data_IF_117293786839
#
_entry.id   IF_117293786839
#
_cell.length_a   1.000
_cell.length_b   1.000
_cell.length_c   1.000
_cell.angle_alpha   90.00
_cell.angle_beta   90.00
_cell.angle_gamma   90.00
#
_symmetry.space_group_name_H-M   'P 1'
#
loop_
_entity.id
_entity.type
_entity.pdbx_description
1 polymer ?
#
# COMPACT_ATOMS: atom_id res chain seq x y z
N UNK A 1 -12.75 2.03 28.96
CA UNK A 1 -11.57 1.59 27.68
C UNK A 1 -11.68 0.34 27.30
N UNK A 2 -11.85 -0.29 26.45
CA UNK A 2 -11.86 -1.44 25.94
C UNK A 2 -10.18 -1.84 25.62
N UNK A 3 -9.90 -3.06 26.29
CA UNK A 3 -8.59 -3.70 26.08
C UNK A 3 -8.90 -4.16 24.68
N UNK A 4 -7.89 -4.22 23.97
CA UNK A 4 -7.14 -5.37 22.57
C UNK A 4 -6.23 -5.65 23.38
N UNK A 5 -6.23 -6.97 22.70
CA UNK A 5 -5.64 -8.20 22.95
C UNK A 5 -4.66 -8.92 21.46
N UNK A 6 -4.01 -8.73 21.31
CA UNK A 6 -3.71 -9.56 19.92
C UNK A 6 -3.02 -11.01 20.16
N UNK A 7 -3.80 -11.94 19.02
CA UNK A 7 -4.25 -11.29 17.67
C UNK A 7 -5.36 -10.71 17.88
N UNK A 8 -5.52 -9.72 16.91
CA UNK A 8 -6.69 -9.20 16.57
C UNK A 8 -8.11 -10.08 15.45
N UNK A 9 -6.63 -10.47 14.33
CA UNK A 9 -7.12 -11.91 13.66
C UNK A 9 -6.20 -12.28 14.22
N UNK A 10 -7.35 -13.96 13.81
CA UNK A 10 -6.14 -14.94 13.69
C UNK A 10 -6.35 -15.92 12.46
N UNK A 11 -5.27 -16.55 12.18
CA UNK A 11 -4.84 -16.64 10.62
C UNK A 11 -3.42 -16.15 10.00
N UNK A 12 -3.33 -15.96 8.98
CA UNK A 12 -2.99 -14.99 8.01
C UNK A 12 -3.64 -13.98 7.46
N UNK A 13 -2.89 -12.69 8.01
CA UNK A 13 -3.57 -11.57 7.36
C UNK A 13 -2.03 -10.77 7.40
N UNK A 14 -1.48 -10.93 6.55
CA UNK A 14 -0.48 -10.08 6.14
C UNK A 14 -0.60 -8.59 5.62
N UNK A 15 0.59 -7.90 5.39
CA UNK A 15 0.85 -6.61 5.47
C UNK A 15 -0.73 -5.48 5.61
N UNK A 16 -0.70 -5.19 7.08
CA UNK A 16 -2.57 -4.88 6.89
C UNK A 16 -2.22 -3.52 6.86
N UNK A 17 -3.28 -2.85 5.96
CA UNK A 17 -3.61 -1.50 5.94
C UNK A 17 -5.02 -1.26 7.10
N UNK A 18 -4.72 -0.15 7.93
CA UNK A 18 -5.93 0.62 8.65
C UNK A 18 -6.44 1.57 7.88
N UNK A 19 -7.77 1.40 7.89
CA UNK A 19 -8.41 2.71 7.72
C UNK A 19 -9.51 3.14 8.85
N UNK A 20 -9.78 4.60 8.76
CA UNK A 20 -10.99 4.67 10.27
C UNK A 20 -11.68 5.95 9.40
N UNK A 21 -12.89 5.60 8.85
CA UNK A 21 -14.09 6.65 8.18
C UNK A 21 -15.34 6.40 8.87
N UNK A 22 -16.07 7.00 8.91
CA UNK A 22 -16.96 7.05 9.37
C UNK A 22 -17.64 6.35 10.59
N UNK A 23 -16.91 6.75 11.21
CA UNK A 23 -16.93 5.57 12.80
C UNK A 23 -16.47 4.21 12.57
N UNK A 24 -16.12 3.64 12.13
CA UNK A 24 -15.76 2.04 11.50
C UNK A 24 -13.95 2.56 11.06
N UNK A 25 -13.83 1.26 12.02
CA UNK A 25 -11.96 1.17 11.28
C UNK A 25 -12.52 -0.10 10.28
N UNK A 26 -11.46 -0.26 9.10
CA UNK A 26 -11.32 -1.19 8.05
C UNK A 26 -9.89 -1.57 8.48
N UNK A 27 -9.11 -2.76 7.98
CA UNK A 27 -7.92 -3.52 8.01
C UNK A 27 -8.16 -4.40 6.10
N UNK A 28 -7.18 -4.10 5.48
CA UNK A 28 -7.11 -4.56 4.18
C UNK A 28 -5.78 -5.35 4.09
N UNK A 29 -5.95 -6.74 3.81
CA UNK A 29 -4.63 -7.50 3.77
C UNK A 29 -4.32 -8.28 2.57
N UNK A 30 -3.08 -8.55 2.73
CA UNK A 30 -2.65 -9.40 0.94
C UNK A 30 -3.16 -10.39 1.30
N UNK A 31 -3.51 -11.20 -0.13
CA UNK A 31 -3.67 -12.71 -0.41
C UNK A 31 -3.00 -13.16 -1.15
N UNK A 32 -1.92 -12.61 -1.97
CA UNK A 32 -1.19 -13.38 -2.00
C UNK A 32 -1.99 -14.18 -3.48
N UNK A 33 -1.23 -15.81 -3.69
CA UNK A 33 -1.86 -16.13 -4.89
C UNK A 33 -3.79 -16.63 -4.52
N UNK A 34 -3.73 -16.25 -3.60
CA UNK A 34 -5.27 -16.76 -3.19
C UNK A 34 -6.48 -15.92 -3.64
N UNK A 35 -7.77 -16.20 -4.63
CA UNK A 35 -8.99 -15.53 -4.75
C UNK A 35 -9.69 -15.79 -4.19
N UNK A 36 -10.80 -14.75 -3.58
CA UNK A 36 -10.05 -13.29 -4.21
C UNK A 36 -9.87 -12.50 -3.21
N UNK A 37 -9.13 -11.44 -4.36
CA UNK A 37 -8.19 -10.74 -3.97
C UNK A 37 -8.41 -9.63 -2.98
N UNK A 38 -7.49 -9.35 -2.44
CA UNK A 38 -7.79 -8.40 -0.88
C UNK A 38 -8.98 -8.90 -0.01
N UNK A 39 -8.56 -9.39 1.20
CA UNK A 39 -9.44 -9.69 2.40
C UNK A 39 -9.39 -7.98 3.04
N UNK A 40 -10.50 -8.06 3.35
CA UNK A 40 -10.88 -6.96 4.49
C UNK A 40 -11.94 -7.21 5.41
N UNK A 41 -11.73 -6.58 6.69
CA UNK A 41 -12.17 -6.47 7.87
C UNK A 41 -13.00 -5.42 8.54
N UNK A 42 -14.02 -4.80 9.22
CA UNK A 42 -14.48 -4.33 9.49
C UNK A 42 -14.83 -4.04 11.06
N UNK A 43 -14.68 -3.09 11.96
CA UNK A 43 -14.94 -3.41 13.53
C UNK A 43 -15.02 -1.71 13.88
N UNK A 44 -15.88 -1.59 14.70
CA UNK A 44 -16.17 -0.20 15.50
C UNK A 44 -15.36 -0.49 16.71
N UNK A 45 -15.09 -0.99 17.24
CA UNK A 45 -14.44 -1.24 18.75
C UNK A 45 -12.85 -1.70 18.29
N UNK A 46 -12.11 -2.08 17.63
CA UNK A 46 -10.88 -2.61 17.54
C UNK A 46 -10.66 -3.79 18.07
N UNK A 47 -11.55 -4.42 18.46
CA UNK A 47 -12.01 -5.79 18.92
C UNK A 47 -12.66 -7.03 18.32
N UNK A 48 -13.72 -6.38 17.98
CA UNK A 48 -14.74 -7.42 16.89
C UNK A 48 -14.57 -7.36 15.70
N UNK A 49 -13.97 -8.25 14.60
CA UNK A 49 -13.86 -7.85 13.52
C UNK A 49 -14.55 -9.01 12.94
N UNK A 50 -15.46 -8.29 11.46
CA UNK A 50 -16.25 -8.87 10.04
C UNK A 50 -15.80 -8.96 9.30
N UNK A 51 -15.59 -9.88 8.67
CA UNK A 51 -15.53 -9.83 6.82
C UNK A 51 -15.94 -8.72 6.18
N UNK A 52 -15.81 -7.98 5.83
CA UNK A 52 -16.54 -7.24 4.28
C UNK A 52 -16.52 -8.28 3.06
N UNK A 53 -17.02 -8.33 1.97
CA UNK A 53 -17.13 -8.73 1.15
C UNK A 53 -15.42 -8.61 0.11
N UNK A 54 -14.84 -9.38 -0.65
CA UNK A 54 -13.68 -9.01 -1.08
C UNK A 54 -13.60 -8.23 -2.19
N UNK A 55 -13.22 -7.03 -2.59
CA UNK A 55 -12.76 -5.97 -3.40
C UNK A 55 -12.92 -6.89 -5.13
N UNK A 56 -11.66 -7.39 -5.03
CA UNK A 56 -11.15 -8.18 -6.31
C UNK A 56 -11.96 -9.61 -6.34
N UNK A 57 -13.17 -9.38 -6.63
CA UNK A 57 -13.74 -10.61 -6.88
C UNK A 57 -14.27 -11.18 -8.31
N UNK A 58 -14.04 -10.16 -9.31
CA UNK A 58 -14.20 -10.02 -10.44
C UNK A 58 -13.30 -10.16 -11.47
N UNK A 59 -13.03 -11.11 -12.40
CA UNK A 59 -12.20 -11.56 -13.48
C UNK A 59 -11.57 -10.15 -13.83
N UNK A 60 -12.55 -9.19 -14.39
CA UNK A 60 -12.17 -7.74 -14.67
C UNK A 60 -11.48 -7.24 -13.72
N UNK A 61 -11.33 -6.88 -12.23
CA UNK A 61 -11.19 -6.44 -11.03
C UNK A 61 -9.70 -6.83 -11.39
N UNK A 62 -9.38 -8.38 -11.34
CA UNK A 62 -7.99 -9.29 -11.37
C UNK A 62 -7.96 -10.64 -11.97
N UNK A 63 -7.03 -10.37 -12.63
CA UNK A 63 -6.81 -11.61 -13.57
C UNK A 63 -5.14 -11.93 -12.83
N UNK A 64 -5.39 -13.04 -12.51
CA UNK A 64 -4.02 -14.25 -11.62
C UNK A 64 -3.67 -14.66 -12.37
N UNK A 65 -3.87 -15.18 -13.75
CA UNK A 65 -3.62 -16.30 -14.64
C UNK A 65 -2.00 -16.26 -14.93
N UNK A 66 -2.01 -17.08 -14.39
CA UNK A 66 -0.25 -17.54 -14.80
C UNK A 66 0.73 -16.55 -13.83
N UNK A 67 -0.52 -15.94 -12.82
CA UNK A 67 0.99 -15.76 -11.67
C UNK A 67 2.02 -16.73 -10.90
N UNK A 68 2.82 -16.80 -10.54
CA UNK A 68 3.89 -17.87 -9.60
C UNK A 68 3.43 -18.04 -8.43
N UNK A 69 3.60 -18.91 -7.42
CA UNK A 69 3.42 -19.13 -6.14
C UNK A 69 3.62 -18.17 -5.45
N UNK A 70 3.46 -17.42 -4.26
CA UNK A 70 3.30 -16.72 -2.95
C UNK A 70 3.57 -15.04 -3.85
N UNK A 71 2.97 -14.88 -5.46
CA UNK A 71 3.02 -13.59 -6.32
C UNK A 71 1.24 -13.67 -5.92
N UNK A 72 1.11 -12.13 -6.76
CA UNK A 72 -0.51 -12.11 -7.01
C UNK A 72 -0.81 -10.76 -5.97
N UNK A 73 -1.68 -10.80 -5.07
CA UNK A 73 -2.01 -9.56 -3.97
C UNK A 73 -1.04 -8.94 -3.30
N UNK A 74 0.00 -8.39 -2.95
CA UNK A 74 0.66 -7.74 -2.38
C UNK A 74 -0.21 -6.23 -1.45
N UNK A 75 0.31 -5.96 -0.17
CA UNK A 75 0.34 -5.19 0.79
C UNK A 75 -0.49 -3.72 -0.33
N UNK A 76 -1.88 -4.45 0.10
CA UNK A 76 -2.85 -2.95 -0.20
C UNK A 76 -3.26 -2.28 0.51
N UNK A 77 -3.27 -1.00 0.04
CA UNK A 77 -3.75 0.23 1.15
C UNK A 77 -5.32 0.41 0.56
N UNK A 78 -5.99 0.28 1.75
CA UNK A 78 -7.47 1.45 1.74
C UNK A 78 -7.19 3.10 2.47
N UNK A 79 -7.73 3.47 1.28
CA UNK A 79 -7.69 5.17 1.82
C UNK A 79 -9.41 5.53 1.61
N UNK A 80 -9.76 6.78 1.89
CA UNK A 80 -10.74 7.36 2.34
C UNK A 80 -10.91 9.05 1.94
N UNK A 81 -11.21 9.31 0.37
CA UNK A 81 -11.06 10.78 -0.03
C UNK A 81 -12.52 11.08 -1.23
N UNK A 82 -12.40 12.17 -1.35
CA UNK A 82 -13.46 12.43 -2.31
C UNK A 82 -14.86 11.69 -1.68
N UNK A 83 -15.53 11.47 -0.97
CA UNK A 83 -16.37 10.67 -0.60
C UNK A 83 -16.15 8.99 -1.21
N UNK A 84 -15.30 8.47 -1.39
CA UNK A 84 -14.82 7.06 -2.02
C UNK A 84 -13.92 6.09 -1.44
N UNK A 85 -14.24 5.05 -1.12
CA UNK A 85 -13.03 4.60 -1.01
C UNK A 85 -11.95 3.98 -1.97
N UNK A 86 -11.11 4.42 -1.97
CA UNK A 86 -9.63 4.21 -2.82
C UNK A 86 -9.15 2.78 -2.15
N UNK A 87 -8.67 1.95 -3.01
CA UNK A 87 -8.10 0.64 -2.84
C UNK A 87 -6.91 0.99 -4.07
N UNK A 88 -5.36 0.83 -3.40
CA UNK A 88 -4.49 0.30 -4.30
C UNK A 88 -3.56 -0.75 -3.81
N UNK A 89 -3.25 -1.52 -4.88
CA UNK A 89 -2.65 -3.00 -4.61
C UNK A 89 -1.98 -3.03 -6.06
N UNK A 90 -0.27 -3.95 -5.17
CA UNK A 90 0.40 -4.41 -6.40
C UNK A 90 -0.08 -5.83 -6.93
N UNK A 91 -0.37 -6.34 -8.16
CA UNK A 91 -1.03 -7.40 -8.53
C UNK A 91 0.68 -7.99 -8.86
N UNK A 92 1.16 -8.73 -8.34
CA UNK A 92 2.70 -9.52 -8.34
C UNK A 92 2.56 -10.62 -9.53
N UNK A 93 2.92 -10.16 -10.61
CA UNK A 93 3.35 -11.38 -11.63
C UNK A 93 4.07 -12.91 -11.48
N UNK A 94 5.62 -12.34 -11.08
CA UNK A 94 6.20 -12.51 -11.57
C UNK A 94 7.81 -12.25 -10.44
N UNK A 95 8.08 -13.31 -9.28
CA UNK A 95 9.16 -12.59 -8.17
C UNK A 95 10.64 -13.95 -8.45
N UNK A 96 10.57 -13.89 -9.23
CA UNK A 96 11.77 -14.49 -9.60
C UNK A 96 13.27 -14.59 -8.97
N UNK A 97 14.41 -15.01 -9.07
CA UNK A 97 15.73 -15.08 -8.53
C UNK A 97 16.18 -13.57 -9.03
N UNK A 98 15.79 -13.54 -10.57
CA UNK A 98 16.59 -12.38 -11.11
C UNK A 98 16.31 -10.88 -10.82
N UNK A 99 16.76 -9.78 -11.28
CA UNK A 99 16.60 -8.74 -10.73
C UNK A 99 15.31 -7.78 -10.98
N UNK A 100 15.10 -9.07 -12.46
CA UNK A 100 13.63 -7.99 -12.97
C UNK A 100 12.18 -8.71 -12.24
N UNK A 101 11.59 -8.01 -12.18
CA UNK A 101 10.26 -7.99 -11.50
C UNK A 101 8.83 -7.57 -12.06
N UNK A 102 7.96 -8.57 -11.84
CA UNK A 102 6.68 -7.40 -12.75
C UNK A 102 5.54 -7.47 -11.65
N UNK A 103 5.62 -5.97 -11.00
CA UNK A 103 4.61 -5.35 -10.01
C UNK A 103 4.00 -4.36 -10.05
N UNK A 104 3.09 -4.88 -11.37
CA UNK A 104 2.29 -3.27 -11.96
C UNK A 104 1.48 -3.44 -10.51
N UNK A 105 1.21 -2.11 -10.24
CA UNK A 105 0.44 -1.11 -9.11
C UNK A 105 -1.14 -0.70 -9.72
N UNK A 106 -1.93 -1.00 -9.22
CA UNK A 106 -3.42 -0.40 -9.61
C UNK A 106 -4.16 0.39 -8.54
N UNK A 107 -4.97 1.03 -8.74
CA UNK A 107 -6.21 1.81 -8.07
C UNK A 107 -7.74 1.46 -8.70
N UNK A 108 -8.66 0.85 -7.96
CA UNK A 108 -10.01 1.22 -7.50
C UNK A 108 -10.66 1.77 -6.18
N UNK A 109 -12.27 2.03 -7.16
CA UNK A 109 -12.59 3.20 -6.30
C UNK A 109 -14.06 2.83 -5.99
N UNK A 110 -14.46 2.87 -5.05
CA UNK A 110 -16.18 2.63 -4.66
C UNK A 110 -16.64 3.57 -3.79
N UNK A 111 -17.99 3.88 -4.02
CA UNK A 111 -18.75 4.54 -2.81
C UNK A 111 -19.19 3.70 -1.54
N UNK A 112 -18.96 2.57 -1.79
CA UNK A 112 -19.44 1.92 -0.50
C UNK A 112 -17.71 1.01 -0.38
N UNK A 113 -17.69 0.72 0.54
CA UNK A 113 -17.12 -0.68 1.57
C UNK A 113 -17.20 -1.85 -0.02
N UNK A 114 -18.62 -1.98 -0.07
CA UNK A 114 -18.76 -3.22 -0.56
C UNK A 114 -19.25 -3.35 -1.78
N UNK A 115 -18.79 -2.41 -2.48
CA UNK A 115 -18.66 -2.42 -3.97
C UNK A 115 -19.78 -1.31 -4.39
N UNK A 116 -20.36 -1.34 -5.71
CA UNK A 116 -19.14 -2.04 -6.71
C UNK A 116 -17.97 -1.28 -6.85
N UNK A 117 -16.68 -1.81 -6.95
CA UNK A 117 -15.43 -1.23 -7.49
C UNK A 117 -15.21 -1.24 -8.79
N UNK A 118 -14.53 0.13 -9.24
CA UNK A 118 -14.46 0.43 -10.58
C UNK A 118 -13.48 -0.35 -10.85
N UNK A 119 -13.36 0.12 -12.88
CA UNK A 119 -12.77 -0.68 -13.12
C UNK A 119 -10.58 -0.39 -12.82
N UNK A 120 -10.15 -1.25 -12.79
CA UNK A 120 -8.85 -1.19 -12.10
C UNK A 120 -7.97 -0.03 -13.11
N UNK A 121 -7.58 1.17 -12.55
CA UNK A 121 -6.48 2.10 -13.67
C UNK A 121 -4.89 1.23 -12.99
N UNK A 122 -3.99 1.38 -14.18
CA UNK A 122 -3.07 1.02 -13.56
C UNK A 122 -2.08 2.25 -13.38
N UNK A 123 -1.31 2.29 -12.54
CA UNK A 123 -0.71 3.51 -12.00
C UNK A 123 1.43 3.30 -12.19
N UNK A 124 1.85 2.41 -12.16
CA UNK A 124 3.11 2.01 -12.32
C UNK A 124 3.42 0.59 -12.05
N UNK A 125 4.74 0.47 -12.72
CA UNK A 125 4.99 -0.93 -12.41
C UNK A 125 6.85 -0.50 -11.25
N UNK A 126 7.17 0.60 -11.15
CA UNK A 126 8.41 1.09 -10.70
C UNK A 126 9.06 -0.37 -9.25
N UNK A 127 7.95 -0.32 -8.66
CA UNK A 127 8.00 -1.29 -7.60
C UNK A 127 6.74 -1.90 -6.92
N UNK A 128 6.55 -1.96 -5.50
CA UNK A 128 5.76 -2.54 -5.39
C UNK A 128 5.31 -1.66 -3.53
N UNK A 129 4.45 -2.31 -2.46
CA UNK A 129 4.27 -1.59 -1.95
C UNK A 129 3.40 -0.50 -2.00
N UNK A 130 2.36 -0.66 -2.99
CA UNK A 130 1.77 1.12 -2.98
C UNK A 130 0.97 1.46 -2.15
N UNK A 131 0.55 3.01 -1.30
CA UNK A 131 -0.23 3.93 -0.95
C UNK A 131 -0.78 5.23 -1.83
N UNK A 132 -1.69 5.66 -1.12
CA UNK A 132 -2.04 7.08 -1.09
C UNK A 132 -2.42 7.79 -0.55
N UNK A 133 -1.73 8.99 -0.56
CA UNK A 133 -1.89 10.08 0.64
C UNK A 133 -2.63 11.00 -0.16
N UNK A 134 -3.61 11.48 0.94
CA UNK A 134 -4.29 12.85 0.46
C UNK A 134 -4.36 13.71 1.26
N UNK A 135 -3.66 14.69 0.53
CA UNK A 135 -3.46 16.09 1.41
C UNK A 135 -4.58 16.80 1.50
N UNK A 136 -4.40 17.82 2.39
CA UNK A 136 -5.29 18.62 2.58
C UNK A 136 -5.66 20.38 1.85
N UNK A 137 -4.87 19.99 0.55
CA UNK A 137 -5.04 20.73 -0.23
C UNK A 137 -5.92 19.90 -1.68
N UNK A 138 -5.90 19.14 -1.26
CA UNK A 138 -7.09 18.49 -2.16
C UNK A 138 -6.37 17.65 -3.42
N UNK A 139 -5.09 17.30 -3.30
CA UNK A 139 -4.03 16.67 -4.00
C UNK A 139 -4.09 15.13 -3.65
N UNK A 140 -3.81 13.91 -4.42
CA UNK A 140 -3.39 12.71 -4.08
C UNK A 140 -2.34 12.84 -4.61
N UNK A 141 -1.74 11.98 -3.96
CA UNK A 141 -0.13 11.16 -3.99
C UNK A 141 0.27 9.52 -3.75
N UNK A 142 0.37 8.87 -4.78
CA UNK A 142 0.90 7.40 -4.94
C UNK A 142 2.34 7.83 -4.39
N UNK A 143 2.69 6.67 -3.32
CA UNK A 143 3.77 6.59 -2.43
C UNK A 143 3.81 4.81 -2.60
N UNK A 144 5.33 4.55 -3.33
CA UNK A 144 5.89 3.02 -3.42
C UNK A 144 7.03 3.11 -3.31
N UNK A 145 7.73 1.64 -3.09
CA UNK A 145 8.86 1.78 -2.87
C UNK A 145 8.92 1.32 -4.36
N UNK A 146 10.72 1.86 -4.84
CA UNK A 146 11.57 1.77 -5.81
C UNK A 146 12.13 0.44 -6.14
N UNK A 147 11.81 -0.52 -6.88
CA UNK A 147 12.86 -1.96 -7.57
C UNK A 147 13.68 -1.20 -8.65
N UNK A 148 14.85 -1.03 -8.25
CA UNK A 148 15.83 -0.66 -9.20
C UNK A 148 16.51 -1.31 -9.69
N UNK A 149 16.15 -2.43 -11.04
CA UNK A 149 16.81 -3.19 -11.13
C UNK A 149 18.62 -3.52 -11.71
N UNK A 150 18.48 -1.84 -12.17
CA UNK A 150 19.83 -1.48 -12.31
C UNK A 150 20.73 -1.35 -11.79
N UNK A 151 20.64 -1.68 -10.18
CA UNK A 151 21.65 -2.20 -9.04
C UNK A 151 22.07 -3.35 -9.17
N UNK A 152 23.60 -2.97 -8.50
CA UNK A 152 24.21 -4.78 -9.00
C UNK A 152 24.37 -4.91 -7.38
N UNK A 153 24.24 -6.46 -7.35
CA UNK A 153 24.06 -6.70 -6.31
C UNK A 153 22.87 -7.46 -5.46
N UNK A 154 22.69 -7.81 -4.87
CA UNK A 154 21.65 -9.14 -4.40
C UNK A 154 20.15 -7.78 -3.80
N UNK A 155 20.63 -6.45 -3.38
CA UNK A 155 19.51 -5.84 -3.11
C UNK A 155 19.13 -4.73 -4.16
N UNK A 156 17.85 -4.66 -5.33
CA UNK A 156 17.64 -3.95 -5.53
C UNK A 156 16.69 -2.49 -5.37
N UNK A 157 16.58 -2.72 -3.50
CA UNK A 157 15.39 -1.80 -3.23
C UNK A 157 16.27 -0.59 -2.69
N UNK A 158 15.34 0.28 -3.76
CA UNK A 158 15.91 1.59 -4.14
C UNK A 158 15.42 3.36 -3.50
N UNK A 159 14.45 3.12 -2.45
CA UNK A 159 14.10 4.18 -2.01
C UNK A 159 12.34 3.99 -2.09
N UNK A 160 12.15 5.43 -1.67
CA UNK A 160 10.54 5.83 -1.57
C UNK A 160 10.24 6.45 -2.43
N UNK A 161 9.25 6.79 -3.41
CA UNK A 161 9.31 7.14 -4.73
C UNK A 161 7.83 8.10 -3.89
N UNK A 162 7.70 8.87 -4.82
CA UNK A 162 6.42 9.83 -4.34
C UNK A 162 5.66 10.46 -6.13
N UNK A 163 4.92 10.10 -6.10
CA UNK A 163 3.91 10.95 -7.73
C UNK A 163 3.14 11.40 -7.13
N UNK A 164 2.44 12.43 -8.20
CA UNK A 164 0.96 12.74 -7.98
C UNK A 164 -0.36 12.31 -8.70
N UNK A 165 -1.23 11.64 -8.65
CA UNK A 165 -2.05 10.96 -9.28
C UNK A 165 -3.68 12.49 -9.00
N UNK A 166 -3.84 12.46 -10.55
CA UNK A 166 -5.27 13.03 -10.86
C UNK A 166 -6.72 12.76 -10.76
N UNK A 167 -7.23 12.71 -10.02
CA UNK A 167 -8.66 12.10 -10.17
C UNK A 167 -9.46 12.58 -11.41
N UNK A 168 -9.13 13.89 -11.51
CA UNK A 168 -9.69 14.42 -12.84
C UNK A 168 -9.80 13.65 -13.98
N UNK A 169 -7.89 13.17 -14.11
CA UNK A 169 -7.58 12.97 -15.48
C UNK A 169 -7.29 11.28 -15.74
N UNK A 170 -7.92 10.20 -13.99
CA UNK A 170 -7.60 9.35 -13.58
C UNK A 170 -6.15 8.72 -14.29
N UNK A 171 -5.05 9.32 -13.61
CA UNK A 171 -3.57 8.87 -14.14
C UNK A 171 -2.69 9.48 -13.12
N UNK A 172 -1.36 8.87 -13.06
CA UNK A 172 -0.11 9.38 -12.85
C UNK A 172 -0.15 11.43 -13.60
N UNK A 173 0.12 12.01 -13.24
CA UNK A 173 0.63 12.84 -13.62
C UNK A 173 2.21 13.51 -13.10
N UNK A 174 2.89 14.52 -13.94
CA UNK A 174 4.54 15.01 -13.00
C UNK A 174 5.01 14.00 -13.32
N UNK A 175 6.25 13.95 -12.67
CA UNK A 175 7.53 13.51 -12.56
C UNK A 175 7.52 12.58 -11.17
N UNK A 176 7.93 11.44 -11.06
CA UNK A 176 8.47 10.47 -10.19
C UNK A 176 9.20 11.20 -9.67
N UNK A 177 9.27 11.58 -7.87
CA UNK A 177 10.40 11.69 -7.10
C UNK A 177 10.90 10.86 -5.87
N UNK A 178 11.81 10.82 -5.77
CA UNK A 178 12.42 9.36 -4.67
C UNK A 178 13.04 10.87 -3.43
N UNK A 179 12.03 10.68 -2.49
CA UNK A 179 11.55 11.11 -1.02
C UNK A 179 12.41 10.80 -0.05
N UNK A 180 12.73 9.23 0.15
CA UNK A 180 13.60 8.76 1.16
C UNK A 180 14.24 7.90 0.30
N UNK A 181 15.50 7.43 1.50
CA UNK A 181 16.19 6.25 1.13
C UNK A 181 16.14 5.35 1.94
N UNK A 182 15.24 5.19 3.27
CA UNK A 182 15.47 4.47 4.57
C UNK A 182 16.58 4.41 4.94
N UNK A 183 16.80 3.78 6.46
CA UNK A 183 17.73 4.01 7.06
C UNK A 183 18.75 2.72 6.53
N UNK A 184 20.04 2.62 7.76
CA UNK A 184 20.80 1.83 7.90
C UNK A 184 20.57 -0.10 7.79
N UNK A 185 19.26 0.36 8.60
CA UNK A 185 18.78 -1.45 8.48
C UNK A 185 18.17 -1.85 6.81
N UNK A 186 17.88 -0.68 6.15
CA UNK A 186 18.00 -1.28 4.44
C UNK A 186 16.61 -2.20 4.46
N UNK A 187 16.38 -2.48 2.89
CA UNK A 187 15.25 -3.07 2.30
C UNK A 187 14.25 -2.63 3.29
N UNK A 188 13.99 -1.10 2.11
CA UNK A 188 12.81 -0.29 2.50
C UNK A 188 11.66 -0.09 2.05
N UNK A 189 10.55 -0.90 2.25
CA UNK A 189 9.10 -1.14 1.97
C UNK A 189 7.90 -0.34 2.45
N UNK A 190 7.00 -0.75 2.11
CA UNK A 190 5.45 -0.56 2.66
C UNK A 190 4.99 0.99 2.98
N UNK A 191 5.41 2.11 2.25
CA UNK A 191 5.43 3.14 2.59
C UNK A 191 3.86 4.07 2.78
N UNK A 192 3.51 4.62 3.84
CA UNK A 192 2.61 5.21 4.48
C UNK A 192 3.08 6.50 4.67
N UNK A 193 2.44 7.76 4.11
CA UNK A 193 2.63 9.59 4.93
C UNK A 193 1.28 9.25 5.01
N UNK A 194 1.54 10.29 6.15
CA UNK A 194 0.87 11.39 7.51
C UNK A 194 1.09 12.36 7.23
N UNK A 195 0.14 13.34 7.45
CA UNK A 195 -0.08 14.34 7.99
C UNK A 195 -0.11 15.01 9.26
N UNK A 196 0.45 15.15 10.49
CA UNK A 196 0.08 15.86 11.59
C UNK A 196 0.66 16.98 12.22
N UNK A 197 0.07 17.69 12.95
CA UNK A 197 0.75 19.07 13.16
C UNK A 197 1.98 19.66 12.32
N UNK A 198 1.24 20.11 11.69
CA UNK A 198 2.72 20.57 10.14
C UNK A 198 3.05 19.99 9.77
N UNK A 199 3.64 18.67 10.04
CA UNK A 199 5.05 17.87 9.73
C UNK A 199 4.18 16.34 8.97
N UNK A 200 4.94 16.18 7.78
CA UNK A 200 4.68 15.18 7.20
C UNK A 200 5.49 13.97 7.45
N UNK A 201 4.92 12.56 7.75
CA UNK A 201 5.82 11.23 8.41
C UNK A 201 5.63 10.58 7.47
N UNK A 202 6.90 9.81 7.03
CA UNK A 202 6.82 8.68 6.11
C UNK A 202 6.95 7.71 6.99
N UNK A 203 6.35 6.34 7.22
CA UNK A 203 5.99 5.24 7.69
C UNK A 203 6.74 4.10 6.76
N UNK A 204 7.43 3.50 7.02
CA UNK A 204 8.43 2.25 6.22
C UNK A 204 8.58 1.30 6.74
N UNK A 205 8.76 -0.18 6.24
CA UNK A 205 8.69 -1.10 6.81
C UNK A 205 10.33 -1.20 6.30
N UNK A 206 11.38 -2.28 6.70
CA UNK A 206 12.76 -2.03 6.41
C UNK A 206 13.15 -4.11 7.37
N UNK A 207 14.20 -4.09 7.00
CA UNK A 207 14.79 -5.43 6.80
C UNK A 207 14.62 -6.60 6.20
N UNK A 208 13.48 -6.75 4.97
CA UNK A 208 12.65 -7.55 4.60
C UNK A 208 11.71 -8.25 5.97
N UNK A 209 11.36 -9.20 5.17
CA UNK A 209 10.15 -10.49 6.10
C UNK A 209 11.00 -11.24 6.97
N UNK A 210 12.28 -11.25 7.50
CA UNK A 210 12.94 -12.08 8.52
C UNK A 210 12.87 -11.36 9.91
N UNK A 211 14.27 -11.91 10.99
CA UNK A 211 14.17 -11.40 11.59
C UNK A 211 14.64 -9.95 12.16
N UNK A 212 15.06 -9.02 11.18
CA UNK A 212 15.64 -8.32 10.94
C UNK A 212 14.37 -7.29 10.99
N UNK A 213 13.14 -7.48 10.45
CA UNK A 213 12.44 -6.99 9.77
C UNK A 213 12.12 -5.83 11.14
N UNK A 214 11.65 -4.39 10.74
CA UNK A 214 11.75 -3.36 11.39
C UNK A 214 10.30 -2.25 11.04
N UNK A 215 10.23 -1.12 12.02
CA UNK A 215 9.18 -0.11 11.07
C UNK A 215 9.85 0.92 11.65
N UNK A 216 10.35 1.75 10.84
CA UNK A 216 10.84 3.33 10.82
C UNK A 216 10.32 4.40 10.31
N UNK A 217 10.30 5.44 11.39
CA UNK A 217 9.08 6.83 10.78
C UNK A 217 10.51 7.54 10.92
N UNK A 218 10.41 8.65 9.50
CA UNK A 218 10.42 9.56 9.28
C UNK A 218 9.60 10.47 9.00
N UNK A 219 10.06 12.30 9.44
CA UNK A 219 9.29 13.35 9.20
C UNK A 219 10.07 14.47 8.26
N UNK A 220 9.29 15.45 8.20
CA UNK A 220 9.81 16.58 7.43
C UNK A 220 8.56 17.72 7.16
N UNK A 221 8.83 19.15 7.24
CA UNK A 221 8.03 20.15 6.84
C UNK A 221 7.37 20.17 5.34
N UNK A 222 8.23 19.38 4.79
CA UNK A 222 7.57 19.26 3.04
C UNK A 222 7.38 17.95 3.05
N UNK A 223 6.13 17.67 2.29
CA UNK A 223 6.02 16.58 1.51
C UNK A 223 7.04 15.74 0.75
N UNK A 224 8.37 16.80 0.16
CA UNK A 224 8.78 16.35 -0.69
C UNK A 224 9.99 16.48 -0.03
N UNK A 225 10.38 16.23 1.72
CA UNK A 225 11.27 15.98 1.91
C UNK A 225 12.85 17.57 2.47
N UNK A 226 13.63 17.47 3.26
CA UNK A 226 14.38 16.29 2.96
C UNK A 226 13.45 14.99 4.50
N UNK A 227 13.48 14.05 4.55
CA UNK A 227 12.64 13.51 5.68
C UNK A 227 14.13 13.04 6.89
N UNK A 228 13.86 13.36 8.15
CA UNK A 228 14.60 13.02 9.16
C UNK A 228 14.11 11.98 10.10
N UNK A 229 14.60 11.25 10.80
CA UNK A 229 14.52 9.49 11.22
C UNK A 229 14.08 10.61 12.66
N UNK A 230 12.60 9.92 13.09
CA UNK A 230 11.85 10.56 14.23
C UNK A 230 11.87 9.40 15.17
#
# INVERSE_FOLDING_TARGET
>A
MTKVYNPILTGFHADPSILYVNGEYYIANSTFEWYPGVEIHKSKDLVHWTSVPSPLSEERLLDMMGNYASCGIWAPCLSYSEGKFWLIYTNVRTWNRGPWKDTPNFLVTADSIEGPWSDPVFLNASGFDPSMFHDDDGRHWLVNMEWDYRKKGPNQFSGILLQEFSSKENCLIGKSQKIFLGTDIGLVEGPHIYKRNGYYYVLVAEGGTGYEHAASCARSKSLFGPYEIH
#
